data_IF_784286077340
#
_entry.id   IF_784286077340
#
_cell.length_a   1.000
_cell.length_b   1.000
_cell.length_c   1.000
_cell.angle_alpha   90.00
_cell.angle_beta   90.00
_cell.angle_gamma   90.00
#
_symmetry.space_group_name_H-M   'P 1'
#
loop_
_entity.id
_entity.type
_entity.pdbx_description
1 polymer ?
#
# COMPACT_ATOMS: atom_id res chain seq x y z
N UNK A 1 -22.14 12.80 9.53
CA UNK A 1 -21.02 13.92 9.22
C UNK A 1 -19.87 13.06 8.01
N UNK A 2 -20.25 13.49 6.92
CA UNK A 2 -19.66 12.80 6.00
C UNK A 2 -18.33 13.09 6.27
N UNK A 3 -17.64 11.80 6.38
CA UNK A 3 -16.20 12.10 6.64
C UNK A 3 -15.40 12.52 5.54
N UNK A 4 -14.43 13.57 5.45
CA UNK A 4 -13.82 13.97 4.39
C UNK A 4 -12.79 13.02 3.88
N UNK A 5 -12.56 12.75 2.63
CA UNK A 5 -12.16 11.55 1.95
C UNK A 5 -10.36 11.76 3.08
N UNK A 6 -9.98 10.99 3.78
CA UNK A 6 -8.55 11.12 4.48
C UNK A 6 -7.55 10.73 3.28
N UNK A 7 -6.75 11.33 3.14
CA UNK A 7 -5.57 11.51 1.87
C UNK A 7 -4.74 10.00 2.45
N UNK A 8 -4.28 8.95 1.25
CA UNK A 8 -3.32 7.81 1.78
C UNK A 8 -2.57 8.41 2.31
N UNK A 9 -1.56 7.98 3.34
CA UNK A 9 -0.33 7.97 3.77
C UNK A 9 1.16 6.78 3.41
N UNK A 10 1.43 7.28 2.68
CA UNK A 10 2.59 6.64 2.37
C UNK A 10 3.08 5.79 2.86
N UNK A 11 3.40 5.52 4.29
CA UNK A 11 3.93 4.96 5.82
C UNK A 11 2.93 3.57 5.48
N UNK A 12 1.98 3.84 5.56
CA UNK A 12 0.97 2.96 6.36
C UNK A 12 0.76 1.56 5.24
N UNK A 13 0.78 1.67 3.84
CA UNK A 13 1.37 1.15 2.88
C UNK A 13 2.67 0.20 2.45
N UNK A 14 3.53 1.01 3.41
CA UNK A 14 4.45 0.60 3.63
C UNK A 14 4.75 -0.46 4.26
N UNK A 15 4.21 -0.10 5.49
CA UNK A 15 4.61 -1.22 6.78
C UNK A 15 3.58 -1.99 6.59
N UNK A 16 2.10 -1.90 5.84
CA UNK A 16 1.34 -3.19 5.30
C UNK A 16 1.47 -3.79 4.70
N UNK A 17 2.75 -3.51 3.54
CA UNK A 17 3.22 -3.89 2.43
C UNK A 17 4.27 -5.22 3.01
N UNK A 18 5.00 -4.42 3.66
CA UNK A 18 6.49 -5.43 3.97
C UNK A 18 5.82 -6.60 5.21
N UNK A 19 4.64 -6.01 5.84
CA UNK A 19 3.85 -7.20 7.27
C UNK A 19 4.08 -8.47 5.99
N UNK A 20 2.70 -8.28 5.30
CA UNK A 20 2.26 -8.62 4.01
C UNK A 20 3.43 -9.79 3.56
N UNK A 21 4.30 -9.02 2.69
CA UNK A 21 5.18 -9.31 2.23
C UNK A 21 5.92 -10.66 2.84
N UNK A 22 6.32 -10.41 4.43
CA UNK A 22 6.99 -10.84 5.15
C UNK A 22 6.89 -12.31 5.43
N UNK A 23 5.43 -12.10 5.91
CA UNK A 23 4.03 -13.69 5.86
C UNK A 23 4.04 -14.14 4.76
N UNK A 24 4.10 -13.41 3.45
CA UNK A 24 3.84 -14.16 2.25
C UNK A 24 5.57 -15.34 2.15
N UNK A 25 6.48 -14.35 2.43
CA UNK A 25 8.11 -14.98 2.21
C UNK A 25 8.46 -15.96 3.20
N UNK A 26 7.63 -15.84 4.49
CA UNK A 26 7.18 -17.57 5.19
C UNK A 26 6.53 -18.67 4.56
N UNK A 27 5.38 -17.97 4.43
CA UNK A 27 4.46 -19.10 3.72
C UNK A 27 5.33 -19.70 2.46
N UNK A 28 6.13 -19.27 1.65
CA UNK A 28 6.52 -20.08 0.38
C UNK A 28 7.70 -20.35 0.79
N UNK A 29 8.36 -20.46 1.96
CA UNK A 29 9.63 -20.91 2.39
C UNK A 29 10.84 -19.88 1.22
N UNK A 30 10.42 -18.80 1.10
CA UNK A 30 11.42 -17.42 0.63
C UNK A 30 11.47 -16.63 0.96
N UNK A 31 11.82 -16.18 2.41
CA UNK A 31 11.75 -15.28 3.40
C UNK A 31 12.68 -14.02 2.14
N UNK A 32 13.46 -14.36 1.82
CA UNK A 32 14.55 -13.22 1.12
C UNK A 32 13.86 -12.54 0.11
N UNK A 33 13.01 -12.74 -0.35
CA UNK A 33 11.77 -12.15 -1.07
C UNK A 33 10.82 -11.64 -0.71
N UNK A 34 10.32 -11.92 0.82
CA UNK A 34 9.49 -11.38 1.16
C UNK A 34 9.20 -9.62 1.47
N UNK A 35 10.29 -9.42 2.27
CA UNK A 35 10.41 -7.61 2.14
C UNK A 35 10.42 -7.10 0.94
N UNK A 36 10.97 -7.77 -0.62
CA UNK A 36 11.09 -7.15 -2.04
C UNK A 36 9.44 -6.80 -2.23
N UNK A 37 8.94 -8.28 -2.20
CA UNK A 37 7.37 -8.43 -2.49
C UNK A 37 6.35 -7.39 -1.71
N UNK A 38 6.72 -7.63 -0.66
CA UNK A 38 6.17 -6.14 0.59
C UNK A 38 6.13 -5.31 0.43
N UNK A 39 6.98 -4.49 0.13
CA UNK A 39 7.74 -2.84 -0.29
C UNK A 39 7.18 -2.53 -1.98
N UNK A 40 7.16 -3.63 -2.46
CA UNK A 40 6.65 -3.05 -4.45
C UNK A 40 5.04 -2.94 -4.23
N UNK A 41 4.81 -4.31 -3.36
CA UNK A 41 3.30 -4.31 -2.84
C UNK A 41 2.44 -3.00 -2.22
N UNK A 42 2.91 -2.65 -1.50
CA UNK A 42 3.06 -1.71 -0.58
C UNK A 42 2.85 -0.27 -1.53
N UNK A 43 4.05 -0.32 -2.24
CA UNK A 43 3.78 0.82 -2.84
C UNK A 43 2.70 1.09 -3.99
N UNK A 44 2.52 0.12 -4.59
CA UNK A 44 1.79 -0.15 -5.85
C UNK A 44 0.20 0.22 -5.04
N UNK A 45 -0.43 -0.76 -3.92
CA UNK A 45 -1.20 -0.37 -3.47
C UNK A 45 -1.77 1.56 -2.95
N UNK A 46 -0.39 1.92 -2.46
CA UNK A 46 -0.12 3.28 -1.94
C UNK A 46 -0.71 4.17 -3.73
N UNK A 47 -0.44 3.48 -4.67
CA UNK A 47 -0.41 4.56 -5.55
C UNK A 47 -1.64 4.41 -6.35
N UNK A 48 -2.41 2.89 -6.46
CA UNK A 48 -3.63 3.06 -6.31
C UNK A 48 -5.04 3.76 -5.04
N UNK A 49 -4.62 4.14 -4.62
CA UNK A 49 -5.17 4.66 -3.17
C UNK A 49 -5.08 5.64 -3.14
N UNK A 50 -3.76 6.59 -3.88
CA UNK A 50 -3.63 7.93 -4.18
C UNK A 50 -4.58 8.22 -5.38
N UNK A 51 -4.53 7.35 -6.44
CA UNK A 51 -5.19 7.74 -7.51
C UNK A 51 -7.09 7.76 -7.72
N UNK A 52 -7.29 6.87 -6.86
CA UNK A 52 -8.39 6.87 -6.11
C UNK A 52 -9.29 7.95 -4.88
N UNK A 53 -8.02 8.66 -4.50
CA UNK A 53 -8.23 9.69 -3.40
C UNK A 53 -8.69 10.92 -4.45
N UNK A 54 -7.53 11.19 -5.52
CA UNK A 54 -7.50 12.52 -6.24
C UNK A 54 -8.90 12.11 -6.99
N UNK A 55 -9.57 11.07 -7.74
CA UNK A 55 -10.60 10.84 -8.31
C UNK A 55 -11.79 11.32 -7.65
N UNK A 56 -11.55 10.88 -5.66
CA UNK A 56 -12.82 11.46 -5.26
C UNK A 56 -12.89 12.92 -4.67
N UNK A 57 -11.82 13.27 -4.73
CA UNK A 57 -11.62 15.08 -4.30
C UNK A 57 -11.61 15.73 -5.51
N UNK A 58 -11.73 14.91 -6.08
CA UNK A 58 -11.66 16.24 -7.66
C UNK A 58 -10.28 16.84 -8.15
N UNK A 59 -9.49 16.13 -7.75
CA UNK A 59 -7.78 16.51 -7.76
C UNK A 59 -7.16 15.40 -9.11
N UNK A 60 -8.10 15.90 -10.35
CA UNK A 60 -7.51 15.92 -11.64
C UNK A 60 -6.54 16.96 -12.06
N UNK A 61 -5.32 17.12 -11.81
CA UNK A 61 -4.13 17.98 -12.53
C UNK A 61 -3.39 16.96 -13.10
#
# INVERSE_FOLDING_TARGET
>A
MLNEPKKPELGNYIVGGLAIGMLLGVMFNKVQFGPLLGLVGGLLAHNIAMINYRKKTGDMS
#
